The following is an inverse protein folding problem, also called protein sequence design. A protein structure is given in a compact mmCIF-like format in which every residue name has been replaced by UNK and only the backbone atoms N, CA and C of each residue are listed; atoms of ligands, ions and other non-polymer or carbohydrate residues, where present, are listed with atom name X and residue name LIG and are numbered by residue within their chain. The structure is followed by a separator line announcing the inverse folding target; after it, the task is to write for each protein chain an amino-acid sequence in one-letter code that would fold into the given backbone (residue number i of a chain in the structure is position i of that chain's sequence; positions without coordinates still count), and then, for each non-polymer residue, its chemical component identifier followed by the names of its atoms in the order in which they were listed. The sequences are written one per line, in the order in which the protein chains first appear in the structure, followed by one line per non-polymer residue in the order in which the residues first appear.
data_IF_309626499844
#
_entry.id   IF_309626499844
#
_cell.length_a   1.000
_cell.length_b   1.000
_cell.length_c   1.000
_cell.angle_alpha   90.00
_cell.angle_beta   90.00
_cell.angle_gamma   90.00
#
_symmetry.space_group_name_H-M   'P 1'
#
loop_
_entity.id
_entity.type
_entity.pdbx_description
1 polymer ?
#
# COMPACT_ATOMS: atom_id res chain seq x y z
N UNK A 1 -13.38 3.67 -1.95
CA UNK A 1 -12.79 3.11 -2.81
C UNK A 1 -10.87 3.40 -2.66
N UNK A 2 -10.51 4.66 -2.37
CA UNK A 2 -9.76 5.21 -2.95
C UNK A 2 -8.43 4.73 -1.76
N UNK A 3 -8.80 4.31 -0.90
CA UNK A 3 -7.24 3.64 0.28
C UNK A 3 -6.89 2.83 -0.68
N UNK A 4 -7.49 1.90 -1.29
CA UNK A 4 -7.46 0.78 -2.36
C UNK A 4 -6.36 1.41 -3.18
N UNK A 5 -6.43 2.16 -3.51
CA UNK A 5 -5.23 2.17 -4.76
C UNK A 5 -3.91 2.98 -4.34
N UNK A 6 -4.35 3.83 -3.13
CA UNK A 6 -2.71 4.64 -2.41
C UNK A 6 -1.42 3.68 -2.43
N UNK A 7 -1.69 1.95 -2.30
CA UNK A 7 -0.48 1.37 -2.79
C UNK A 7 0.20 1.45 -3.85
N UNK A 8 -1.08 1.61 -5.07
CA UNK A 8 -0.61 1.78 -6.74
C UNK A 8 0.20 2.93 -7.27
N UNK A 9 -0.53 3.88 -6.48
CA UNK A 9 -0.37 5.53 -6.59
C UNK A 9 1.89 5.07 -6.04
N UNK A 10 1.74 4.64 -4.77
CA UNK A 10 3.24 4.97 -4.48
C UNK A 10 3.80 3.80 -4.89
N UNK A 11 3.40 2.54 -6.22
CA UNK A 11 4.21 1.64 -7.30
C UNK A 11 4.42 2.14 -8.36
N UNK A 12 3.14 3.24 -8.86
CA UNK A 12 3.66 4.16 -10.05
C UNK A 12 4.47 5.15 -9.71
N UNK A 13 4.53 5.56 -8.68
CA UNK A 13 6.13 6.80 -8.62
C UNK A 13 7.09 5.71 -8.86
N UNK A 14 7.37 4.90 -7.94
CA UNK A 14 8.63 3.94 -7.85
C UNK A 14 8.93 4.18 -9.40
N UNK A 15 7.79 3.06 -10.67
CA UNK A 15 8.33 2.73 -11.72
C UNK A 15 8.72 4.27 -12.22
N UNK A 16 8.04 5.14 -11.95
CA UNK A 16 8.40 6.39 -13.01
C UNK A 16 9.83 6.85 -12.69
N UNK A 17 10.01 6.79 -11.23
CA UNK A 17 11.86 6.89 -10.51
C UNK A 17 12.41 6.00 -11.45
N UNK A 18 12.43 4.42 -11.38
CA UNK A 18 13.33 3.61 -12.04
C UNK A 18 13.02 3.88 -13.51
N UNK A 19 12.21 4.88 -14.06
CA UNK A 19 12.61 5.15 -15.61
C UNK A 19 13.17 6.18 -15.94
N UNK A 20 13.77 7.06 -14.45
CA UNK A 20 14.02 8.38 -14.71
C UNK A 20 13.35 9.13 -15.13
N UNK A 21 11.79 9.02 -15.06
CA UNK A 21 11.11 10.36 -15.79
C UNK A 21 10.73 11.49 -14.48
N UNK A 22 10.69 10.99 -13.21
CA UNK A 22 11.04 11.63 -12.38
C UNK A 22 12.49 11.54 -11.54
N UNK A 23 12.78 12.44 -10.65
CA UNK A 23 13.92 12.32 -9.87
C UNK A 23 13.72 12.26 -8.23
N UNK A 24 12.72 12.32 -8.06
CA UNK A 24 12.11 12.32 -6.26
C UNK A 24 12.03 10.60 -6.30
N UNK A 25 12.84 10.53 -5.19
CA UNK A 25 13.16 8.93 -4.23
C UNK A 25 11.35 8.48 -3.81
N UNK A 26 10.93 7.69 -3.95
CA UNK A 26 9.99 6.93 -3.67
C UNK A 26 10.24 6.16 -2.23
N UNK A 27 11.17 6.38 -1.70
CA UNK A 27 11.71 5.20 -0.50
C UNK A 27 10.91 5.45 0.91
N UNK A 28 10.61 6.98 0.91
CA UNK A 28 9.84 7.10 2.25
C UNK A 28 8.53 6.69 1.98
N UNK A 29 8.08 7.03 1.05
CA UNK A 29 6.35 6.24 0.66
C UNK A 29 6.31 4.64 0.98
N UNK A 30 7.76 3.81 0.28
CA UNK A 30 7.56 2.85 0.21
C UNK A 30 7.87 1.96 1.64
N UNK A 31 8.38 2.85 2.36
CA UNK A 31 8.35 2.35 3.82
C UNK A 31 7.66 2.70 4.40
N UNK A 32 6.88 3.70 4.48
CA UNK A 32 5.50 4.19 5.11
C UNK A 32 4.37 3.08 4.80
N UNK A 33 4.28 2.60 3.57
CA UNK A 33 3.22 1.70 2.45
C UNK A 33 3.73 0.32 3.30
N UNK A 34 4.78 -0.20 3.48
CA UNK A 34 5.16 -1.21 3.89
C UNK A 34 5.20 -1.41 5.84
N UNK A 35 5.20 -0.48 6.36
CA UNK A 35 4.77 -0.32 7.86
C UNK A 35 3.12 -0.51 8.26
N UNK A 36 2.59 0.14 7.34
CA UNK A 36 1.19 -0.04 7.13
C UNK A 36 0.50 -1.03 7.16
N UNK A 37 1.44 -2.16 6.21
CA UNK A 37 0.73 -3.40 5.89
C UNK A 37 1.20 -4.37 7.00
N UNK A 38 2.71 -4.31 7.59
CA UNK A 38 2.97 -5.06 8.86
C UNK A 38 2.23 -4.91 10.18
N UNK A 39 1.84 -3.76 9.97
CA UNK A 39 0.24 -3.67 11.10
C UNK A 39 -0.50 -4.41 10.95
N UNK A 40 -1.30 -4.35 10.03
CA UNK A 40 -2.24 -4.96 9.17
C UNK A 40 -1.81 -6.90 9.33
N UNK A 41 -0.99 -6.48 8.67
CA UNK A 41 -0.48 -8.63 8.89
C UNK A 41 -0.53 -9.35 10.78
N UNK A 42 -0.14 -8.45 11.31
CA UNK A 42 0.19 -7.82 13.07
C UNK A 42 -1.30 -8.85 13.50
N UNK A 43 -2.84 -7.97 12.87
CA UNK A 43 -3.71 -7.75 13.48
C UNK A 43 -4.22 -9.44 12.86
N UNK A 44 -4.06 -9.31 11.64
CA UNK A 44 -4.80 -10.87 10.89
C UNK A 44 -4.24 -11.94 11.48
N UNK A 45 -2.87 -12.12 12.03
CA UNK A 45 -2.33 -13.29 12.83
C UNK A 45 -3.38 -13.19 14.18
N UNK A 46 -3.34 -11.71 15.11
CA UNK A 46 -3.67 -12.12 16.13
C UNK A 46 -4.94 -11.92 16.06
N UNK A 47 -6.02 -12.38 15.08
CA UNK A 47 -7.27 -12.11 15.01
C UNK A 47 -7.83 -13.52 14.28
N UNK A 48 -6.73 -14.63 14.14
CA UNK A 48 -6.68 -15.73 13.59
C UNK A 48 -7.75 -15.58 12.01
N UNK A 49 -7.25 -14.91 11.20
CA UNK A 49 -7.74 -15.04 9.76
C UNK A 49 -7.02 -15.85 8.90
N UNK A 50 -8.05 -15.73 7.95
CA UNK A 50 -7.60 -17.46 6.88
C UNK A 50 -5.87 -17.44 6.82
N UNK A 51 -5.58 -18.84 6.70
CA UNK A 51 -3.86 -18.55 5.90
C UNK A 51 -3.59 -18.07 4.62
N UNK A 52 -4.84 -18.57 3.75
CA UNK A 52 -4.90 -17.68 2.43
C UNK A 52 -4.56 -16.11 2.40
N UNK A 53 -5.64 -15.34 2.90
CA UNK A 53 -5.78 -14.00 2.90
C UNK A 53 -4.32 -13.72 3.17
N UNK A 54 -3.76 -14.31 4.50
CA UNK A 54 -2.11 -13.65 5.14
C UNK A 54 -1.37 -14.04 3.94
N UNK A 55 -1.35 -15.21 3.37
CA UNK A 55 -0.28 -15.17 2.13
C UNK A 55 -0.67 -14.48 1.28
N UNK A 56 -2.03 -14.34 0.63
CA UNK A 56 -1.91 -13.37 -0.12
C UNK A 56 -1.30 -11.62 0.21
N UNK A 57 -1.70 -11.75 1.33
CA UNK A 57 -1.49 -10.29 1.82
C UNK A 57 0.50 -10.32 1.61
N UNK A 58 0.81 -11.11 2.21
CA UNK A 58 2.46 -11.42 2.11
C UNK A 58 2.81 -11.08 0.58
N UNK A 59 2.40 -12.08 -0.48
CA UNK A 59 2.50 -12.09 -1.91
C UNK A 59 2.56 -10.50 -2.60
N UNK A 60 1.39 -9.76 -1.42
CA UNK A 60 1.02 -8.31 -2.36
C UNK A 60 2.27 -7.60 -1.52
N UNK A 61 2.71 -7.58 -0.41
CA UNK A 61 3.58 -6.93 0.18
C UNK A 61 4.84 -6.99 -0.62
N UNK A 62 4.77 -8.27 -1.03
CA UNK A 62 6.68 -8.48 -1.79
C UNK A 62 6.50 -8.04 -3.16
N UNK A 63 5.25 -8.36 -4.35
CA UNK A 63 5.17 -8.23 -5.25
C UNK A 63 5.19 -5.97 -5.33
N UNK A 64 5.03 -5.64 -4.12
CA UNK A 64 4.23 -3.96 -4.22
C UNK A 64 5.41 -3.51 -3.79
N UNK A 65 6.18 -3.96 -2.32
CA UNK A 65 6.81 -2.81 -1.37
C UNK A 65 7.99 -3.29 -1.18
N UNK A 66 8.59 -4.78 -1.04
CA UNK A 66 9.40 -5.55 -0.53
C UNK A 66 10.38 -5.26 -2.01
N UNK A 67 10.21 -5.53 -3.04
CA UNK A 67 11.10 -6.04 -4.12
C UNK A 67 11.26 -4.14 -4.69
N UNK A 68 10.14 -3.27 -4.79
CA UNK A 68 10.77 -2.33 -5.56
C UNK A 68 11.58 -1.27 -4.23
N UNK A 69 11.22 -1.61 -3.07
CA UNK A 69 12.45 -1.11 -1.54
C UNK A 69 13.75 -1.91 -1.54
N UNK A 70 13.71 -2.99 -1.94
CA UNK A 70 15.12 -3.97 -2.53
C UNK A 70 15.81 -2.97 -3.46
N UNK A 71 15.23 -2.81 -4.74
CA UNK A 71 15.74 -2.27 -5.80
C UNK A 71 16.42 -0.82 -5.79
N UNK A 72 15.96 0.00 -4.40
CA UNK A 72 16.52 1.31 -4.59
C UNK A 72 17.25 1.69 -2.87
N UNK A 73 17.18 0.38 -2.41
CA UNK A 73 17.34 0.41 -0.69
C UNK A 73 19.01 0.98 -0.72
N UNK A 74 19.41 1.42 -1.89
CA UNK A 74 21.39 1.68 -1.77
C UNK A 74 20.83 3.30 -2.42
N UNK A 75 20.31 3.60 -2.29
CA UNK A 75 19.73 5.40 -2.66
C UNK A 75 19.54 6.21 -1.56
N UNK A 76 20.08 7.61 -1.85
CA UNK A 76 19.72 8.59 -0.59
C UNK A 76 18.76 9.08 -0.45
N UNK A 77 17.88 9.29 0.50
CA UNK A 77 17.03 10.36 0.61
C UNK A 77 17.49 11.45 0.80
N UNK A 78 16.61 12.65 -0.05
CA UNK A 78 16.90 13.77 0.01
C UNK A 78 15.92 14.38 0.75
N UNK A 79 16.08 15.81 1.34
CA UNK A 79 15.06 16.77 1.55
C UNK A 79 13.54 16.59 0.96
N UNK A 80 14.30 17.10 -0.36
CA UNK A 80 13.09 17.22 -1.61
C UNK A 80 12.44 16.17 -1.40
N UNK A 81 12.87 15.09 -1.61
CA UNK A 81 11.88 13.53 -1.37
C UNK A 81 11.42 13.62 -0.10
N UNK A 82 11.39 13.84 0.60
CA UNK A 82 10.36 13.88 2.21
C UNK A 82 9.30 15.29 1.75
N UNK A 83 9.59 16.02 1.25
CA UNK A 83 8.55 17.78 0.86
C UNK A 83 7.73 16.77 -0.52
N UNK A 84 8.07 16.26 -1.23
CA UNK A 84 7.35 15.77 -2.45
C UNK A 84 6.45 14.46 -1.92
N UNK A 85 6.69 13.67 -0.99
CA UNK A 85 6.07 12.96 -0.54
C UNK A 85 4.37 13.46 0.61
N UNK A 86 5.06 14.51 1.17
CA UNK A 86 4.23 15.20 1.81
C UNK A 86 3.45 15.73 1.11
N UNK A 87 3.63 16.45 -0.23
CA UNK A 87 2.89 17.78 -1.13
C UNK A 87 1.85 16.21 -1.58
N UNK A 88 2.25 14.94 -2.04
CA UNK A 88 1.35 14.09 -2.62
C UNK A 88 0.73 13.50 -1.85
N UNK A 89 1.14 13.40 0.08
CA UNK A 89 0.01 13.13 0.81
C UNK A 89 -0.57 13.97 0.93
N UNK A 90 -0.72 15.34 1.10
CA UNK A 90 -1.67 16.29 1.24
C UNK A 90 -2.59 16.11 -0.16
N UNK A 91 -2.11 16.26 -1.10
CA UNK A 91 -3.04 15.94 -2.62
C UNK A 91 -4.10 14.99 -2.65
N UNK A 92 -3.66 13.81 -2.13
CA UNK A 92 -3.89 12.55 -1.23
C UNK A 92 -5.39 12.50 -0.55
N UNK A 93 -5.08 13.13 1.00
CA UNK A 93 -6.02 13.62 1.48
C UNK A 93 -7.04 14.39 1.31
N UNK A 94 -7.16 15.66 0.51
CA UNK A 94 -7.54 16.25 -0.27
C UNK A 94 -8.65 15.67 -1.17
N UNK A 95 -7.95 14.80 -1.85
CA UNK A 95 -8.89 14.01 -2.85
C UNK A 95 -9.70 13.11 -2.16
N UNK A 96 -9.20 12.56 -1.31
CA UNK A 96 -10.18 11.36 -0.50
C UNK A 96 -11.30 12.32 0.73
N UNK A 97 -11.20 13.71 1.10
CA UNK A 97 -11.84 14.69 1.48
C UNK A 97 -13.30 15.18 0.53
N UNK A 98 -12.57 15.11 -0.71
CA UNK A 98 -13.70 16.15 -1.73
C UNK A 98 -14.35 14.83 -2.37
N UNK A 99 -14.20 13.62 -2.38
CA UNK A 99 -15.21 12.20 -2.41
C UNK A 99 -15.58 11.84 -1.19
N UNK A 100 -15.70 12.19 -0.68
CA UNK A 100 -16.74 12.00 0.81
C UNK A 100 -16.37 10.51 1.24
N UNK A 101 -14.82 10.22 1.01
CA UNK A 101 -14.40 8.95 1.49
C UNK A 101 -13.76 9.06 2.79
N UNK A 102 -14.33 8.43 3.99
CA UNK A 102 -13.96 9.02 4.96
C UNK A 102 -13.17 7.32 5.89
N UNK A 103 -12.53 7.95 6.75
CA UNK A 103 -11.41 6.56 7.42
C UNK A 103 -12.52 5.64 8.01
N UNK A 104 -13.98 5.90 8.22
CA UNK A 104 -14.18 4.60 7.97
C UNK A 104 -14.50 3.58 7.13
N UNK A 105 -14.86 4.31 6.02
CA UNK A 105 -14.25 2.99 4.90
C UNK A 105 -13.63 2.49 4.92
N UNK A 106 -12.23 2.81 5.36
CA UNK A 106 -10.89 1.56 5.26
C UNK A 106 -10.97 1.00 6.71
N UNK A 107 -11.89 1.73 8.03
CA UNK A 107 -12.28 0.71 9.28
C UNK A 107 -13.02 -0.40 8.91
N UNK A 108 -14.12 -0.35 7.49
CA UNK A 108 -15.20 -1.39 7.41
C UNK A 108 -14.49 -2.23 6.25
N UNK A 109 -13.60 -2.02 5.79
CA UNK A 109 -12.85 -2.61 4.94
C UNK A 109 -11.61 -3.96 5.88
N UNK A 110 -11.26 -3.12 6.61
CA UNK A 110 -10.71 -4.14 7.45
C UNK A 110 -11.40 -5.09 8.70
N UNK A 111 -12.34 -4.61 8.83
CA UNK A 111 -13.54 -5.26 9.92
C UNK A 111 -14.09 -6.33 8.44
N UNK A 112 -14.38 -6.33 7.03
CA UNK A 112 -14.70 -7.31 5.75
C UNK A 112 -13.33 -8.05 5.96
N UNK A 113 -11.96 -7.97 5.96
CA UNK A 113 -11.09 -8.62 5.88
C UNK A 113 -10.81 -9.33 7.24
N UNK A 114 -10.91 -9.10 8.65
CA UNK A 114 -10.21 -9.96 9.11
C UNK A 114 -11.36 -10.56 9.50
N UNK A 115 -12.75 -10.02 9.91
CA UNK A 115 -14.00 -10.33 10.74
C UNK A 115 -14.92 -11.65 10.27
N UNK A 116 -15.32 -11.16 8.53
CA UNK A 116 -15.82 -11.44 7.84
C UNK A 116 -14.84 -12.49 6.41
N UNK A 117 -14.10 -12.47 6.54
CA UNK A 117 -12.45 -13.22 5.91
C UNK A 117 -12.81 -12.67 4.30
N UNK A 118 -13.36 -12.13 4.06
CA UNK A 118 -13.62 -11.00 2.40
C UNK A 118 -12.36 -10.45 2.13
N UNK A 119 -12.16 -11.27 0.84
CA UNK A 119 -10.92 -10.65 0.08
C UNK A 119 -11.66 -8.78 -0.09
N UNK A 120 -11.19 -7.83 0.52
CA UNK A 120 -11.62 -6.60 0.02
C UNK A 120 -10.41 -5.88 -0.39
N UNK A 121 -9.35 -6.20 -0.72
CA UNK A 121 -8.17 -5.33 -1.03
C UNK A 121 -7.55 -6.07 -2.61
N UNK A 122 -7.49 -4.83 -3.25
CA UNK A 122 -7.78 -5.50 -5.04
C UNK A 122 -7.08 -5.88 -5.30
N UNK A 123 -5.25 -6.05 -5.28
CA UNK A 123 -4.69 -6.82 -5.56
C UNK A 123 -4.80 -8.16 -5.20
N UNK A 124 -5.28 -8.55 -3.90
CA UNK A 124 -5.46 -10.00 -3.41
C UNK A 124 -6.34 -10.17 -4.20
N UNK A 125 -7.34 -9.38 -4.28
CA UNK A 125 -8.72 -10.08 -5.13
C UNK A 125 -8.59 -10.72 -6.66
N UNK A 126 -6.92 -9.64 -7.46
CA UNK A 126 -6.50 -9.99 -8.87
C UNK A 126 -5.52 -11.32 -8.56
N UNK A 127 -4.93 -11.62 -7.20
CA UNK A 127 -4.23 -12.48 -7.25
C UNK A 127 -5.69 -14.15 -6.96
N UNK A 128 -5.95 -14.00 -6.47
CA UNK A 128 -7.07 -14.86 -5.98
C UNK A 128 -8.00 -15.26 -7.33
N UNK A 129 -8.30 -14.66 -7.72
CA UNK A 129 -8.86 -14.42 -9.48
C UNK A 129 -8.24 -15.39 -10.58
N UNK A 130 -6.33 -15.52 -10.14
CA UNK A 130 -5.67 -16.13 -10.94
C UNK A 130 -5.52 -17.50 -10.59
N UNK A 131 -6.05 -17.63 -9.30
CA UNK A 131 -6.15 -19.01 -8.53
C UNK A 131 -4.75 -19.00 -7.51
N UNK A 132 -4.65 -18.20 -6.69
CA UNK A 132 -3.28 -17.76 -6.03
C UNK A 132 -3.66 -17.58 -4.96
#
# INVERSE_FOLDING_TARGET
MIFKYFSYWIFIWYILYILHVIKYNPKIALLFALSSNILLLIVMILCKTTTHLVFLLLLMMLLLKIIPLYTIWNTKISQKDVSVFALLLIVYILYMIMNKQYINEFINNIIELIIYKKNTLPLMQQLENLGL
#
